data_IF_793845764074
#
_entry.id   IF_793845764074
#
_cell.length_a   1.000
_cell.length_b   1.000
_cell.length_c   1.000
_cell.angle_alpha   90.00
_cell.angle_beta   90.00
_cell.angle_gamma   90.00
#
_symmetry.space_group_name_H-M   'P 1'
#
loop_
_entity.id
_entity.type
_entity.pdbx_description
1 polymer ?
#
# COMPACT_ATOMS: atom_id res chain seq x y z
N UNK A 1 20.84 29.65 5.28
CA UNK A 1 21.62 28.52 5.51
C UNK A 1 21.28 27.42 6.59
N UNK A 2 20.57 26.63 6.59
CA UNK A 2 20.25 25.37 7.51
C UNK A 2 20.50 24.44 7.18
N UNK A 3 21.60 23.54 6.93
CA UNK A 3 21.27 22.58 6.67
C UNK A 3 21.37 21.15 7.58
N UNK A 4 20.37 20.32 7.74
CA UNK A 4 19.95 19.77 8.69
C UNK A 4 19.15 18.52 7.24
N UNK A 5 20.00 17.54 7.25
CA UNK A 5 19.80 16.39 6.41
C UNK A 5 19.54 15.21 7.40
N UNK A 6 18.49 15.15 7.86
CA UNK A 6 17.41 14.28 8.74
C UNK A 6 17.72 12.76 7.83
N UNK A 7 18.04 11.87 8.33
CA UNK A 7 17.59 10.21 7.76
C UNK A 7 16.67 10.25 6.66
N UNK A 8 15.42 10.75 6.63
CA UNK A 8 14.22 10.68 5.62
C UNK A 8 14.15 10.95 4.65
N UNK A 9 15.46 11.74 4.20
CA UNK A 9 15.98 12.06 2.65
C UNK A 9 14.90 13.93 2.68
N UNK A 10 15.17 14.87 1.05
CA UNK A 10 14.71 16.04 1.59
C UNK A 10 13.03 16.05 0.72
N UNK A 11 12.09 16.84 0.84
CA UNK A 11 10.80 16.89 0.02
C UNK A 11 11.21 17.25 -1.23
N UNK A 12 10.49 16.13 -1.72
CA UNK A 12 10.37 16.30 -3.63
C UNK A 12 9.53 17.80 -3.87
N UNK A 13 9.10 17.53 -5.50
CA UNK A 13 8.20 18.77 -6.15
C UNK A 13 7.02 18.35 -5.92
N UNK A 14 5.99 17.15 -5.18
CA UNK A 14 4.95 17.21 -4.25
C UNK A 14 4.97 18.20 -3.23
N UNK A 15 5.99 18.45 -2.76
CA UNK A 15 6.08 18.98 -1.14
C UNK A 15 6.31 17.70 -0.13
N UNK A 16 5.87 16.48 -0.80
CA UNK A 16 6.14 15.57 -0.21
C UNK A 16 7.54 14.54 0.06
N UNK A 17 7.89 13.79 0.93
CA UNK A 17 8.71 13.11 0.98
C UNK A 17 8.57 11.93 1.58
N UNK A 18 9.95 11.28 2.18
CA UNK A 18 10.13 9.65 2.47
C UNK A 18 9.62 9.71 3.69
N UNK A 19 9.63 11.06 4.70
CA UNK A 19 8.71 10.97 6.54
C UNK A 19 7.49 11.11 6.07
N UNK A 20 6.75 11.97 4.75
CA UNK A 20 5.41 12.24 5.12
C UNK A 20 4.50 10.97 5.16
N UNK A 21 3.70 11.10 6.11
CA UNK A 21 2.35 9.84 6.61
C UNK A 21 1.49 10.26 5.92
N UNK A 22 0.32 9.19 5.60
CA UNK A 22 -0.56 9.15 4.98
C UNK A 22 -1.58 10.10 5.01
N UNK A 23 -1.65 10.14 6.72
CA UNK A 23 -2.32 11.57 7.11
C UNK A 23 -2.11 13.00 6.68
N UNK A 24 -0.81 13.21 6.65
CA UNK A 24 -0.37 14.38 6.19
C UNK A 24 -0.77 15.07 4.39
N UNK A 25 -0.30 13.65 3.79
CA UNK A 25 -1.25 14.21 2.35
C UNK A 25 -2.27 13.95 2.01
N UNK A 26 -3.19 13.29 3.22
CA UNK A 26 -4.69 13.63 3.14
C UNK A 26 -5.27 14.32 3.50
N UNK A 27 -4.62 15.65 3.97
CA UNK A 27 -5.15 16.11 5.10
C UNK A 27 -5.82 17.16 4.28
N UNK A 28 -7.16 17.69 4.62
CA UNK A 28 -7.49 18.65 3.56
C UNK A 28 -8.44 18.06 2.34
N UNK A 29 -8.49 16.67 1.89
CA UNK A 29 -9.00 16.17 0.91
C UNK A 29 -10.39 15.89 1.27
N UNK A 30 -11.31 16.01 0.91
CA UNK A 30 -13.08 15.96 0.63
C UNK A 30 -13.30 14.20 -0.50
N UNK A 31 -12.82 13.21 0.21
CA UNK A 31 -12.82 12.14 -0.44
C UNK A 31 -14.54 10.79 -0.62
N UNK A 32 -15.10 12.21 0.16
CA UNK A 32 -16.59 11.46 0.10
C UNK A 32 -17.53 10.98 -1.07
N UNK A 33 -17.13 11.32 -2.11
CA UNK A 33 -17.55 11.28 -3.34
C UNK A 33 -16.90 10.22 -4.18
N UNK A 34 -16.21 9.14 -3.80
CA UNK A 34 -15.49 8.03 -3.57
C UNK A 34 -15.32 6.77 -3.44
N UNK A 35 -15.53 5.75 -3.91
CA UNK A 35 -15.50 4.49 -3.52
C UNK A 35 -14.33 3.94 -3.82
N UNK A 36 -13.07 3.29 -2.58
CA UNK A 36 -12.34 2.41 -2.94
C UNK A 36 -12.44 0.98 -2.67
N UNK A 37 -11.82 0.47 -3.42
CA UNK A 37 -11.38 -0.99 -2.81
C UNK A 37 -9.91 -1.26 -2.66
N UNK A 38 -9.88 -1.68 -1.52
CA UNK A 38 -8.18 -1.76 -0.93
C UNK A 38 -8.00 -3.10 -0.51
N UNK A 39 -7.03 -3.86 -1.51
CA UNK A 39 -6.98 -5.36 -1.02
C UNK A 39 -5.70 -5.51 0.10
N UNK A 40 -5.71 -7.11 0.72
CA UNK A 40 -4.60 -6.42 1.76
C UNK A 40 -4.48 -5.89 2.89
N UNK A 41 -5.97 -5.29 3.01
CA UNK A 41 -6.06 -4.07 3.85
C UNK A 41 -6.32 -4.23 5.52
N UNK A 42 -6.34 -6.14 5.82
CA UNK A 42 -6.55 -6.60 7.14
C UNK A 42 -5.44 -6.19 7.97
N UNK A 43 -4.01 -5.81 7.82
CA UNK A 43 -2.87 -5.63 8.49
C UNK A 43 -1.88 -4.33 7.60
N UNK A 44 -0.90 -3.40 7.96
CA UNK A 44 0.09 -2.81 8.11
C UNK A 44 -0.05 -1.99 7.14
N UNK A 45 0.60 -1.44 5.83
CA UNK A 45 0.34 -0.63 5.06
C UNK A 45 -1.31 -0.34 4.57
N UNK A 46 -1.80 -1.58 4.13
CA UNK A 46 -3.19 -1.71 3.37
C UNK A 46 -3.91 -1.27 4.33
N UNK A 47 -4.23 -1.72 5.72
CA UNK A 47 -5.14 -1.18 6.63
C UNK A 47 -4.86 0.10 6.90
N UNK A 48 -3.76 0.96 6.70
CA UNK A 48 -3.68 2.07 7.19
C UNK A 48 -4.52 3.05 5.94
N UNK A 49 -3.49 2.87 4.84
CA UNK A 49 -4.48 3.11 3.46
C UNK A 49 -5.93 3.20 3.47
N UNK A 50 -6.50 2.27 3.93
CA UNK A 50 -8.10 1.77 4.50
C UNK A 50 -8.55 2.68 5.57
N UNK A 51 -7.57 3.03 6.44
CA UNK A 51 -8.13 3.62 7.00
C UNK A 51 -7.83 5.42 7.55
N UNK A 52 -6.93 5.84 6.31
CA UNK A 52 -6.99 7.16 6.07
C UNK A 52 -7.64 7.21 4.42
N UNK A 53 -8.56 6.31 3.53
CA UNK A 53 -9.37 6.63 2.60
C UNK A 53 -11.00 6.94 3.89
N UNK A 54 -10.93 6.27 4.46
CA UNK A 54 -12.43 6.20 5.37
C UNK A 54 -12.47 7.37 5.74
N UNK A 55 -11.46 7.92 6.85
CA UNK A 55 -10.96 8.73 7.14
C UNK A 55 -11.55 10.63 6.52
N UNK A 56 -11.18 10.19 4.77
CA UNK A 56 -11.87 11.30 4.22
C UNK A 56 -12.77 11.20 3.79
N UNK A 57 -13.70 10.01 4.37
CA UNK A 57 -15.36 10.21 3.77
C UNK A 57 -15.41 8.80 2.92
N UNK A 58 -14.51 8.72 2.02
CA UNK A 58 -14.47 7.58 1.16
C UNK A 58 -15.16 6.42 1.27
N UNK A 59 -15.80 6.02 0.52
CA UNK A 59 -16.82 4.35 0.78
C UNK A 59 -15.87 3.36 0.11
N UNK A 60 -15.31 2.82 1.62
CA UNK A 60 -13.88 1.60 1.48
C UNK A 60 -14.72 0.78 1.31
N UNK A 61 -14.23 -0.41 0.25
CA UNK A 61 -14.51 -2.13 0.62
C UNK A 61 -13.05 -2.49 0.77
N UNK A 62 -13.23 -3.20 1.69
CA UNK A 62 -12.04 -4.16 1.90
C UNK A 62 -12.73 -6.03 1.82
N UNK A 63 -11.86 -6.64 0.77
CA UNK A 63 -11.89 -7.74 0.10
C UNK A 63 -10.62 -8.39 1.59
N UNK A 64 -11.79 -9.05 2.59
CA UNK A 64 -11.04 -10.19 3.35
C UNK A 64 -11.32 -11.53 3.02
N UNK A 65 -10.14 -12.44 3.36
CA UNK A 65 -10.38 -13.73 3.37
C UNK A 65 -11.10 -14.83 4.40
N UNK A 66 -11.03 -14.13 5.38
CA UNK A 66 -11.73 -14.46 6.71
C UNK A 66 -12.93 -13.60 7.12
N UNK A 67 -13.89 -14.02 7.43
CA UNK A 67 -15.27 -12.60 8.28
C UNK A 67 -14.43 -11.93 9.69
N UNK A 68 -13.40 -13.09 10.53
CA UNK A 68 -13.14 -12.48 11.26
C UNK A 68 -12.12 -11.09 11.14
N UNK A 69 -11.22 -11.54 10.37
CA UNK A 69 -9.71 -10.66 9.85
C UNK A 69 -10.89 -9.14 9.35
N UNK A 70 -11.41 -9.25 8.79
CA UNK A 70 -12.42 -8.19 8.08
C UNK A 70 -13.30 -7.09 9.54
N UNK A 71 -13.91 -8.55 10.43
CA UNK A 71 -14.60 -7.46 11.59
C UNK A 71 -13.90 -7.02 12.55
N UNK A 72 -12.08 -7.50 12.66
CA UNK A 72 -11.37 -6.53 13.38
C UNK A 72 -11.01 -5.41 12.65
N UNK A 73 -10.92 -5.57 11.73
CA UNK A 73 -10.46 -4.15 11.00
C UNK A 73 -12.10 -3.15 10.93
N UNK A 74 -13.40 -3.64 10.74
CA UNK A 74 -14.28 -3.18 10.82
C UNK A 74 -14.90 -2.35 12.36
N UNK A 75 -14.10 -2.72 13.40
CA UNK A 75 -14.27 -2.11 14.56
C UNK A 75 -12.91 -0.99 15.13
N UNK A 76 -12.05 -1.57 14.06
CA UNK A 76 -10.59 -0.34 13.88
C UNK A 76 -11.41 0.84 13.31
N UNK A 77 -12.05 0.87 12.02
CA UNK A 77 -12.31 1.84 11.23
C UNK A 77 -13.61 1.96 11.05
N UNK A 78 -14.34 2.92 12.14
CA UNK A 78 -15.67 3.03 12.14
C UNK A 78 -16.53 3.52 11.43
N UNK A 79 -15.60 4.07 10.30
CA UNK A 79 -16.69 4.57 8.99
C UNK A 79 -16.48 3.50 7.52
N UNK A 80 -15.77 2.39 8.13
CA UNK A 80 -16.12 1.30 6.37
C UNK A 80 -17.53 1.18 6.25
N UNK A 81 -18.11 1.39 5.28
CA UNK A 81 -19.47 1.08 4.73
C UNK A 81 -19.72 -0.42 4.58
N UNK A 82 -18.63 -1.08 3.97
CA UNK A 82 -18.70 -2.24 3.25
C UNK A 82 -18.19 -3.10 3.83
N UNK A 83 -17.79 -4.54 4.26
CA UNK A 83 -16.15 -5.40 3.99
C UNK A 83 -16.88 -6.69 3.24
N UNK A 84 -16.60 -6.37 2.53
CA UNK A 84 -16.79 -8.07 1.34
C UNK A 84 -15.81 -9.25 1.66
N UNK A 85 -16.53 -10.48 2.01
CA UNK A 85 -15.18 -11.27 2.49
C UNK A 85 -15.68 -11.97 1.00
N UNK A 86 -14.23 -12.56 1.03
CA UNK A 86 -13.74 -13.82 -0.45
C UNK A 86 -13.27 -14.38 0.36
N UNK A 87 -13.65 -15.66 0.81
CA UNK A 87 -12.83 -16.67 1.64
C UNK A 87 -11.93 -17.83 0.19
N UNK A 88 -10.68 -16.72 -0.33
CA UNK A 88 -9.79 -17.51 -1.18
C UNK A 88 -9.40 -18.61 -0.31
N UNK A 89 -9.64 -19.82 -0.10
CA UNK A 89 -9.18 -20.60 0.80
C UNK A 89 -7.38 -21.03 0.45
N UNK A 90 -7.02 -21.17 1.48
CA UNK A 90 -5.14 -21.04 1.27
C UNK A 90 -5.06 -22.00 1.90
N UNK A 91 -5.78 -23.58 1.67
CA UNK A 91 -4.72 -24.80 1.26
C UNK A 91 -4.01 -24.49 0.57
N UNK A 92 -2.70 -24.23 0.43
CA UNK A 92 -1.87 -25.59 0.50
C UNK A 92 -0.66 -24.36 0.74
N UNK A 93 -0.18 -23.94 2.00
CA UNK A 93 1.39 -23.71 2.27
C UNK A 93 1.72 -23.04 3.95
N UNK A 94 1.69 -24.35 4.85
CA UNK A 94 2.42 -24.16 6.01
C UNK A 94 3.62 -23.33 6.23
N UNK A 95 3.08 -21.72 6.30
CA UNK A 95 4.64 -20.72 6.61
C UNK A 95 4.71 -20.81 8.02
N UNK A 96 5.66 -22.02 8.65
CA UNK A 96 6.23 -22.38 9.95
C UNK A 96 6.73 -21.12 10.16
N UNK A 97 6.34 -20.14 11.26
CA UNK A 97 6.89 -18.72 11.69
C UNK A 97 7.74 -19.67 13.26
N UNK A 98 9.20 -20.16 12.88
CA UNK A 98 10.22 -20.58 13.17
C UNK A 98 11.63 -19.13 13.48
N UNK A 99 11.43 -17.92 13.49
CA UNK A 99 12.52 -17.64 13.59
C UNK A 99 12.95 -16.38 14.39
N UNK A 100 13.19 -16.67 16.18
CA UNK A 100 13.47 -15.62 16.74
C UNK A 100 14.77 -14.73 16.40
N UNK A 101 15.82 -15.94 15.91
CA UNK A 101 16.86 -14.78 14.79
C UNK A 101 16.62 -13.55 14.30
N UNK A 102 15.75 -13.95 13.17
CA UNK A 102 15.45 -12.18 12.36
C UNK A 102 15.14 -11.23 13.35
N UNK A 103 14.64 -11.60 14.89
CA UNK A 103 13.93 -10.05 15.16
C UNK A 103 14.91 -9.27 16.02
N UNK A 104 16.21 -9.71 15.74
CA UNK A 104 17.56 -8.94 16.65
C UNK A 104 18.17 -8.39 15.13
N UNK A 105 18.46 -8.28 14.26
CA UNK A 105 18.60 -7.91 12.71
C UNK A 105 18.05 -6.62 12.46
N UNK A 106 16.25 -7.08 13.00
CA UNK A 106 15.34 -5.70 12.62
C UNK A 106 15.94 -4.50 13.48
N UNK A 107 16.45 -4.69 14.74
CA UNK A 107 16.74 -3.41 15.85
C UNK A 107 17.76 -2.76 14.91
N UNK A 108 18.81 -3.28 14.52
CA UNK A 108 20.05 -1.84 13.85
C UNK A 108 19.24 -1.65 12.87
N UNK A 109 18.59 -1.66 11.86
CA UNK A 109 18.14 -1.45 10.63
C UNK A 109 16.94 -0.47 10.89
N UNK A 110 16.06 -0.11 11.86
CA UNK A 110 15.45 0.82 12.24
C UNK A 110 15.41 2.20 11.80
N UNK A 111 16.19 2.81 11.61
CA UNK A 111 16.66 4.48 11.28
C UNK A 111 16.62 4.49 9.45
N UNK A 112 16.20 3.49 8.76
CA UNK A 112 16.38 2.78 7.67
C UNK A 112 15.21 2.29 7.22
N UNK A 113 13.90 1.99 8.03
CA UNK A 113 12.68 1.59 7.52
C UNK A 113 11.65 2.32 7.67
N UNK A 114 10.29 2.59 6.87
CA UNK A 114 9.69 3.02 7.20
C UNK A 114 8.87 2.43 8.16
N UNK A 115 8.05 3.43 8.61
CA UNK A 115 6.67 3.32 9.28
C UNK A 115 5.48 3.04 8.46
N UNK A 116 4.79 2.52 9.56
CA UNK A 116 3.36 2.27 8.31
C UNK A 116 2.76 2.86 8.15
N UNK A 117 2.46 4.22 8.22
CA UNK A 117 1.66 5.92 7.85
C UNK A 117 2.53 5.50 7.01
N UNK A 118 3.60 5.84 7.10
CA UNK A 118 4.79 6.70 5.78
C UNK A 118 4.76 5.54 4.93
N UNK A 119 4.96 4.35 4.76
CA UNK A 119 4.69 3.48 3.83
C UNK A 119 3.20 3.77 3.06
N UNK A 120 1.87 3.71 4.01
CA UNK A 120 0.94 4.19 3.01
C UNK A 120 0.69 5.86 2.34
N UNK A 121 1.98 6.28 2.58
CA UNK A 121 1.80 8.01 2.18
C UNK A 121 1.76 8.09 0.68
N UNK A 122 2.75 7.33 -0.24
CA UNK A 122 2.74 7.40 -1.48
C UNK A 122 1.24 6.76 -2.38
N UNK A 123 0.61 5.75 -1.75
CA UNK A 123 -0.56 5.02 -2.25
C UNK A 123 -1.46 5.81 -2.07
N UNK A 124 -1.76 6.63 -1.11
CA UNK A 124 -2.66 7.57 -0.73
C UNK A 124 -2.87 8.78 -1.20
N UNK A 125 -1.61 9.32 -1.91
CA UNK A 125 -1.08 9.97 -2.80
C UNK A 125 -1.75 10.23 -3.82
N UNK A 126 -1.15 9.01 -4.60
CA UNK A 126 -1.81 8.73 -6.10
C UNK A 126 -3.11 8.61 -6.34
N UNK A 127 -4.13 8.51 -4.99
CA UNK A 127 -5.64 7.91 -4.70
C UNK A 127 -6.32 9.25 -4.56
N UNK A 128 -5.72 10.24 -4.00
CA UNK A 128 -6.43 11.28 -3.36
C UNK A 128 -5.96 12.56 -3.87
N UNK A 129 -5.08 12.81 -3.80
CA UNK A 129 -3.81 14.37 -4.20
C UNK A 129 -4.37 14.81 -5.27
N UNK A 130 -4.98 16.05 -5.48
CA UNK A 130 -5.46 16.78 -6.62
C UNK A 130 -4.79 16.51 -7.67
N UNK A 131 -3.77 16.54 -7.56
CA UNK A 131 -2.22 16.84 -8.54
C UNK A 131 -1.93 15.75 -9.47
N UNK A 132 -2.53 14.36 -8.83
CA UNK A 132 -2.77 13.04 -9.27
C UNK A 132 -3.93 12.07 -9.99
N UNK A 133 -4.89 13.58 -10.09
CA UNK A 133 -6.10 13.63 -10.55
C UNK A 133 -6.63 13.00 -12.14
N UNK A 134 -5.48 13.74 -12.75
CA UNK A 134 -5.32 13.58 -14.37
C UNK A 134 -3.62 12.28 -15.15
N UNK A 135 -3.31 11.92 -13.81
CA UNK A 135 -1.90 11.50 -14.01
C UNK A 135 -2.05 9.57 -13.73
N UNK A 136 -2.10 8.94 -14.78
CA UNK A 136 -1.85 7.74 -15.27
C UNK A 136 -0.59 7.33 -16.09
N UNK A 137 -0.44 5.91 -15.76
CA UNK A 137 0.87 5.11 -16.18
C UNK A 137 1.95 5.95 -15.92
N UNK A 138 2.20 6.31 -14.53
CA UNK A 138 3.72 6.78 -13.97
C UNK A 138 4.06 6.10 -12.64
N UNK A 139 5.25 6.19 -12.43
CA UNK A 139 5.95 5.38 -10.90
C UNK A 139 5.93 6.28 -9.78
N UNK A 140 5.50 6.04 -8.47
CA UNK A 140 5.73 7.01 -7.84
C UNK A 140 6.36 6.68 -6.59
N UNK A 141 7.25 7.56 -5.76
CA UNK A 141 7.86 7.11 -4.73
C UNK A 141 8.08 8.01 -3.89
N UNK A 142 7.65 7.50 -2.15
CA UNK A 142 7.88 8.92 -1.53
C UNK A 142 6.93 10.50 -1.99
N UNK A 143 5.58 9.44 -2.49
CA UNK A 143 5.01 10.75 -3.28
C UNK A 143 5.37 11.68 -4.23
N UNK A 144 6.62 11.31 -5.04
CA UNK A 144 7.04 11.80 -6.13
C UNK A 144 6.88 11.16 -7.13
N UNK A 145 6.68 11.61 -8.77
CA UNK A 145 7.30 11.08 -9.85
C UNK A 145 8.59 10.19 -9.64
N UNK A 146 8.65 9.18 -10.19
CA UNK A 146 10.07 8.53 -10.49
C UNK A 146 10.65 7.51 -11.15
N UNK A 147 11.44 7.32 -11.13
CA UNK A 147 11.86 6.47 -12.81
C UNK A 147 12.01 5.24 -12.16
N UNK A 148 11.55 3.81 -13.04
CA UNK A 148 11.54 2.75 -12.01
C UNK A 148 12.89 2.16 -12.78
N UNK A 149 13.78 1.23 -12.00
CA UNK A 149 14.49 0.07 -12.66
C UNK A 149 14.79 -0.16 -14.13
N UNK A 150 15.85 -0.11 -14.60
CA UNK A 150 15.84 -0.47 -15.93
C UNK A 150 14.81 -1.74 -16.37
N UNK A 151 15.45 -2.53 -15.63
CA UNK A 151 14.43 -4.44 -15.39
C UNK A 151 12.88 -4.26 -15.24
N UNK A 152 12.34 -3.27 -14.53
CA UNK A 152 10.97 -2.92 -14.56
C UNK A 152 10.47 -2.32 -15.68
N UNK A 153 11.16 -2.09 -16.68
CA UNK A 153 11.30 -0.99 -17.79
C UNK A 153 11.09 -2.13 -19.12
N UNK A 154 11.67 -3.11 -18.71
CA UNK A 154 11.81 -4.18 -19.58
C UNK A 154 10.46 -4.88 -20.39
N UNK A 155 10.37 -4.70 -21.50
CA UNK A 155 8.91 -4.97 -22.19
C UNK A 155 8.90 -6.45 -22.60
N UNK A 156 9.92 -7.05 -22.48
CA UNK A 156 10.40 -8.05 -23.26
C UNK A 156 9.82 -9.33 -21.87
N UNK A 157 10.57 -8.69 -21.19
CA UNK A 157 10.45 -9.65 -19.83
C UNK A 157 9.32 -9.30 -19.14
N UNK A 158 8.36 -8.66 -19.39
CA UNK A 158 7.15 -8.42 -19.32
C UNK A 158 5.99 -9.26 -19.74
N UNK A 159 6.48 -9.04 -21.53
CA UNK A 159 5.43 -10.19 -22.28
C UNK A 159 5.96 -11.62 -21.82
N UNK A 160 7.22 -11.96 -21.06
CA UNK A 160 7.08 -13.43 -20.64
C UNK A 160 6.61 -13.56 -19.23
N UNK A 161 7.01 -13.07 -18.36
CA UNK A 161 6.28 -12.94 -17.02
C UNK A 161 5.05 -13.01 -16.68
N UNK A 162 3.90 -12.49 -17.85
CA UNK A 162 2.57 -12.35 -18.38
C UNK A 162 2.72 -13.84 -18.38
N UNK A 163 2.68 -14.51 -19.95
CA UNK A 163 2.74 -15.92 -20.54
C UNK A 163 2.96 -16.56 -19.18
N UNK A 164 4.17 -16.44 -18.37
CA UNK A 164 4.22 -17.60 -17.50
C UNK A 164 2.95 -17.55 -16.49
N UNK A 165 2.85 -16.39 -16.42
CA UNK A 165 1.62 -16.03 -15.00
C UNK A 165 0.40 -17.07 -15.92
N UNK A 166 -0.01 -16.73 -17.03
CA UNK A 166 -0.96 -17.23 -17.92
C UNK A 166 -0.76 -18.68 -18.12
N UNK A 167 0.13 -19.27 -18.38
CA UNK A 167 0.00 -20.71 -17.78
C UNK A 167 -0.02 -21.50 -16.43
N UNK A 168 0.88 -20.86 -15.35
CA UNK A 168 0.32 -21.09 -14.36
C UNK A 168 -1.06 -21.19 -13.72
N UNK A 169 -1.72 -19.80 -14.47
CA UNK A 169 -3.52 -19.88 -13.66
C UNK A 169 -4.16 -21.30 -14.76
N UNK A 170 -3.60 -21.46 -16.24
CA UNK A 170 -4.46 -22.24 -17.11
C UNK A 170 -4.21 -23.65 -16.50
N UNK A 171 -3.21 -24.02 -15.95
CA UNK A 171 -2.54 -25.75 -15.26
C UNK A 171 -3.02 -25.90 -14.26
N UNK A 172 -3.50 -24.55 -13.16
CA UNK A 172 -4.49 -24.91 -11.89
C UNK A 172 -5.30 -25.00 -12.30
N UNK A 173 -6.20 -24.99 -13.16
CA UNK A 173 -7.42 -24.86 -13.56
C UNK A 173 -7.79 -26.38 -13.91
N UNK A 174 -6.80 -27.36 -14.23
CA UNK A 174 -7.10 -28.71 -14.69
C UNK A 174 -6.92 -29.85 -13.17
#
# INVERSE_FOLDING_TARGET
MGIWGWPWGRRGLSGFGSASTAEDIAAGIDASHLTAIVTGATNGIGKETARVLALRGANVIIPARTLESGMKLYKFVTSVKTVVVDAFDRTLLPINSHSCVLASIFSLVKPFVKDIPQGAATTCYVALHPDTKRVSGKYFAGCNEATPTSVARDAELAKRLWAFSEELVENRSK
#
